data_IF_671822789434
#
_entry.id   IF_671822789434
#
_cell.length_a   1.000
_cell.length_b   1.000
_cell.length_c   1.000
_cell.angle_alpha   90.00
_cell.angle_beta   90.00
_cell.angle_gamma   90.00
#
_symmetry.space_group_name_H-M   'P 1'
#
loop_
_entity.id
_entity.type
_entity.pdbx_description
1 polymer ?
#
# COMPACT_ATOMS: atom_id res chain seq x y z
N UNK A 1 8.87 29.52 1.75
CA UNK A 1 9.58 29.09 0.59
C UNK A 1 9.46 28.15 -0.69
N UNK A 2 9.40 28.43 -2.07
CA UNK A 2 8.70 27.70 -2.70
C UNK A 2 10.27 26.99 -3.18
N UNK A 3 9.85 25.48 -3.38
CA UNK A 3 10.75 24.64 -4.47
C UNK A 3 10.44 24.43 -5.55
N UNK A 4 10.52 24.71 -6.48
CA UNK A 4 10.44 23.82 -8.07
C UNK A 4 11.29 23.33 -8.58
N UNK A 5 11.30 21.91 -8.03
CA UNK A 5 13.06 21.39 -8.97
C UNK A 5 12.34 19.54 -9.28
N UNK A 6 13.23 18.67 -9.89
CA UNK A 6 12.37 17.19 -10.28
C UNK A 6 12.63 16.55 -8.70
N UNK A 7 13.97 16.83 -8.29
CA UNK A 7 13.98 16.31 -7.20
C UNK A 7 15.45 16.80 -6.75
N UNK A 8 15.76 16.51 -5.28
CA UNK A 8 16.45 17.04 -3.94
C UNK A 8 17.36 15.66 -3.37
N UNK A 9 19.13 16.16 -3.21
CA UNK A 9 19.79 14.91 -3.13
C UNK A 9 20.24 15.41 -1.55
N UNK A 10 20.38 17.18 -1.08
CA UNK A 10 20.44 17.82 -0.01
C UNK A 10 19.83 18.86 0.26
N UNK A 11 19.49 18.96 1.58
CA UNK A 11 18.81 20.25 2.20
C UNK A 11 19.64 21.43 2.74
N UNK A 12 20.33 21.49 2.14
CA UNK A 12 21.99 22.92 2.88
C UNK A 12 21.25 24.20 3.20
N UNK A 13 20.28 24.37 1.63
CA UNK A 13 19.15 25.43 1.66
C UNK A 13 18.24 25.96 3.06
N UNK A 14 18.11 24.54 4.13
CA UNK A 14 17.36 24.85 4.66
C UNK A 14 18.29 25.18 6.44
N UNK A 15 19.50 25.51 6.44
CA UNK A 15 20.54 25.12 7.51
C UNK A 15 19.72 26.37 8.66
N UNK A 16 19.09 27.57 7.84
CA UNK A 16 18.94 28.73 9.03
C UNK A 16 17.21 28.31 9.54
N UNK A 17 16.85 26.72 9.11
CA UNK A 17 15.84 26.39 9.92
C UNK A 17 16.03 25.33 11.07
N UNK A 18 17.77 25.09 11.35
CA UNK A 18 18.11 23.88 11.71
C UNK A 18 17.78 23.29 13.08
N UNK A 19 16.96 22.72 13.98
CA UNK A 19 16.48 22.71 15.06
C UNK A 19 14.95 22.94 15.61
N UNK A 20 14.17 23.47 14.10
CA UNK A 20 12.46 23.79 14.02
C UNK A 20 11.86 22.73 13.95
N UNK A 21 10.72 22.81 14.22
CA UNK A 21 9.55 21.56 13.22
C UNK A 21 8.91 22.70 12.23
N UNK A 22 8.91 22.04 11.12
CA UNK A 22 8.39 22.29 9.22
C UNK A 22 7.11 21.59 9.14
N UNK A 23 6.46 21.97 8.15
CA UNK A 23 5.96 21.46 7.23
C UNK A 23 6.26 21.35 5.58
N UNK A 24 6.19 20.46 5.08
CA UNK A 24 6.26 20.35 3.56
C UNK A 24 4.82 20.52 3.28
N UNK A 25 4.66 21.55 2.43
CA UNK A 25 2.66 21.24 1.56
C UNK A 25 2.96 21.95 0.31
N UNK A 26 1.92 22.09 -0.49
CA UNK A 26 1.56 22.16 -1.59
C UNK A 26 -0.30 23.34 -1.45
N UNK A 27 -0.33 24.15 -1.79
CA UNK A 27 -1.73 24.59 -2.00
C UNK A 27 -2.49 24.28 -3.35
N UNK A 28 -4.00 23.63 -2.52
CA UNK A 28 -4.99 23.20 -3.57
C UNK A 28 -5.42 24.33 -4.54
N UNK A 29 -4.78 24.10 -5.63
CA UNK A 29 -5.20 25.27 -7.04
C UNK A 29 -6.18 24.14 -8.47
N UNK A 30 -6.80 24.22 -8.90
CA UNK A 30 -6.65 24.11 -10.19
C UNK A 30 -5.84 23.04 -10.94
N UNK A 31 -4.28 23.23 -10.81
CA UNK A 31 -3.69 22.68 -11.79
C UNK A 31 -3.44 21.24 -10.24
N UNK A 32 -3.15 21.08 -9.46
CA UNK A 32 -3.12 19.99 -7.73
C UNK A 32 -3.89 19.11 -7.69
N UNK A 33 -5.27 19.61 -7.98
CA UNK A 33 -6.71 18.84 -7.45
C UNK A 33 -6.60 17.54 -8.07
N UNK A 34 -6.41 17.48 -9.90
CA UNK A 34 -6.23 16.18 -10.32
C UNK A 34 -5.04 15.20 -9.55
N UNK A 35 -4.46 15.92 -9.25
CA UNK A 35 -3.29 15.11 -8.79
C UNK A 35 -3.63 14.56 -6.94
N UNK A 36 -4.18 15.23 -6.56
CA UNK A 36 -4.41 14.93 -5.09
C UNK A 36 -5.65 13.75 -4.99
N UNK A 37 -6.39 13.27 -6.51
CA UNK A 37 -7.38 12.29 -6.41
C UNK A 37 -6.70 11.21 -6.94
N UNK A 38 -5.42 11.23 -7.54
CA UNK A 38 -4.85 10.21 -8.24
C UNK A 38 -3.92 9.75 -6.99
N UNK A 39 -3.48 10.53 -6.29
CA UNK A 39 -2.77 10.10 -4.67
C UNK A 39 -3.45 9.35 -3.66
N UNK A 40 -4.88 9.56 -4.38
CA UNK A 40 -6.09 8.65 -2.85
C UNK A 40 -6.62 9.62 -2.38
N UNK A 41 -7.09 10.79 -2.53
CA UNK A 41 -7.68 11.60 -1.46
C UNK A 41 -9.60 11.66 -2.53
N UNK A 42 -10.19 11.85 -1.33
CA UNK A 42 -11.60 12.10 -2.12
C UNK A 42 -11.31 13.31 -2.69
N UNK A 43 -13.12 12.91 -3.32
CA UNK A 43 -13.80 14.16 -4.31
C UNK A 43 -13.85 15.32 -3.80
N UNK A 44 -14.15 15.35 -2.84
CA UNK A 44 -14.65 16.28 -1.59
C UNK A 44 -13.60 17.45 -0.79
N UNK A 45 -12.19 16.47 -1.00
CA UNK A 45 -10.82 16.97 -0.49
C UNK A 45 -11.04 17.73 0.90
N UNK A 46 -12.15 17.15 1.86
CA UNK A 46 -12.59 17.26 3.11
C UNK A 46 -11.13 17.90 3.82
N UNK A 47 -11.15 19.45 4.74
CA UNK A 47 -10.22 19.10 5.96
C UNK A 47 -10.11 17.83 7.07
N UNK A 48 -9.08 17.71 7.37
CA UNK A 48 -8.96 16.64 8.42
C UNK A 48 -8.79 14.76 7.53
N UNK A 49 -9.03 15.32 6.07
CA UNK A 49 -8.28 14.03 5.02
C UNK A 49 -7.21 13.80 4.93
N UNK A 50 -6.89 12.32 5.29
CA UNK A 50 -5.46 11.78 5.46
C UNK A 50 -5.15 10.50 4.42
N UNK A 51 -4.19 10.61 3.76
CA UNK A 51 -3.92 9.29 3.07
C UNK A 51 -2.55 9.11 3.18
N UNK A 52 -2.13 7.73 3.10
CA UNK A 52 -0.70 7.36 2.44
C UNK A 52 -0.80 7.43 1.31
N UNK A 53 0.10 7.80 0.08
CA UNK A 53 -0.48 7.91 -1.00
C UNK A 53 -0.11 7.31 -2.09
N UNK A 54 -0.88 6.90 -3.04
CA UNK A 54 -0.41 5.93 -4.51
C UNK A 54 0.43 5.76 -4.49
N UNK A 55 1.16 4.52 -5.17
CA UNK A 55 2.51 4.37 -6.05
C UNK A 55 2.11 4.94 -7.51
N UNK A 56 2.60 6.54 -7.82
CA UNK A 56 2.67 6.81 -8.99
C UNK A 56 4.07 6.70 -9.80
N UNK A 57 4.86 6.73 -8.75
CA UNK A 57 6.54 6.99 -9.46
C UNK A 57 7.43 5.63 -8.35
N UNK A 58 8.62 6.19 -8.33
CA UNK A 58 9.60 5.37 -7.23
C UNK A 58 9.61 6.24 -6.18
N UNK A 59 9.32 7.88 -5.97
CA UNK A 59 9.66 8.06 -4.52
C UNK A 59 8.01 8.06 -3.60
N UNK A 60 7.32 8.08 -4.56
CA UNK A 60 5.93 7.13 -3.93
C UNK A 60 5.97 5.78 -3.34
N UNK A 61 6.24 4.85 -4.51
CA UNK A 61 6.56 3.34 -4.33
C UNK A 61 7.19 3.21 -2.97
N UNK A 62 8.37 4.03 -2.60
CA UNK A 62 9.70 3.83 -2.12
C UNK A 62 8.60 4.19 -0.46
N UNK A 63 7.78 5.37 -0.71
CA UNK A 63 7.03 6.23 0.99
C UNK A 63 5.71 4.44 1.28
N UNK A 64 5.27 4.14 0.06
CA UNK A 64 3.99 2.91 0.76
C UNK A 64 4.48 1.66 0.66
N UNK A 65 5.41 1.19 -0.06
CA UNK A 65 6.20 -0.49 -0.27
C UNK A 65 7.25 -0.37 0.42
N UNK A 66 8.46 0.42 0.81
CA UNK A 66 9.69 0.11 1.14
C UNK A 66 10.52 0.33 -0.79
N UNK A 67 11.86 -0.49 -0.18
CA UNK A 67 12.80 -0.79 -1.27
C UNK A 67 13.49 -2.12 -0.75
N UNK A 68 14.14 -2.40 -1.73
CA UNK A 68 15.01 -3.67 -0.88
C UNK A 68 16.62 -3.32 -2.02
N UNK A 69 17.63 -3.50 -0.81
CA UNK A 69 18.92 -3.88 -0.91
C UNK A 69 19.11 -4.73 -1.90
N UNK A 70 20.06 -4.93 -3.13
CA UNK A 70 20.13 -5.85 -4.07
C UNK A 70 21.89 -6.08 -3.88
N UNK A 71 21.64 -7.46 -3.15
CA UNK A 71 23.43 -8.00 -3.35
C UNK A 71 23.64 -9.04 -3.97
N UNK A 72 24.27 -7.78 -5.18
CA UNK A 72 24.80 -8.52 -6.55
C UNK A 72 26.32 -9.54 -6.12
N UNK A 73 27.01 -9.15 -5.07
CA UNK A 73 27.76 -10.19 -4.80
C UNK A 73 27.80 -11.11 -4.19
N UNK A 74 26.83 -11.42 -3.73
CA UNK A 74 25.76 -13.05 -3.45
C UNK A 74 25.74 -13.96 -4.47
N UNK A 75 25.73 -15.21 -3.95
CA UNK A 75 25.23 -16.17 -4.93
C UNK A 75 23.54 -16.36 -5.07
N UNK A 76 23.08 -16.50 -6.29
CA UNK A 76 21.68 -16.19 -6.76
C UNK A 76 20.84 -17.33 -5.91
N UNK A 77 20.05 -16.84 -5.33
CA UNK A 77 19.01 -17.90 -4.76
C UNK A 77 17.83 -18.15 -5.24
N UNK A 78 17.31 -19.81 -5.45
CA UNK A 78 15.92 -19.64 -5.92
C UNK A 78 14.78 -19.46 -5.28
N UNK A 79 14.09 -19.00 -6.10
CA UNK A 79 12.71 -18.35 -6.05
C UNK A 79 11.58 -18.60 -6.67
N UNK A 80 10.38 -18.63 -6.63
CA UNK A 80 9.27 -19.31 -7.16
C UNK A 80 8.38 -18.33 -7.10
N UNK A 81 7.59 -18.47 -8.46
CA UNK A 81 6.18 -17.57 -8.66
C UNK A 81 5.69 -18.37 -9.38
N UNK A 82 4.11 -18.50 -8.74
CA UNK A 82 3.23 -18.95 -9.28
C UNK A 82 1.71 -18.50 -10.77
N UNK A 83 1.84 -19.65 -11.13
CA UNK A 83 1.36 -19.21 -12.53
C UNK A 83 0.57 -19.77 -13.30
N UNK A 84 -0.37 -19.42 -13.81
CA UNK A 84 -1.65 -19.87 -14.56
C UNK A 84 -1.02 -20.85 -15.47
N UNK A 85 -1.06 -21.99 -15.83
CA UNK A 85 -0.52 -23.06 -16.69
C UNK A 85 -1.86 -23.56 -17.66
N UNK A 86 -1.70 -23.77 -18.87
CA UNK A 86 -2.58 -24.34 -19.86
C UNK A 86 -1.76 -25.70 -20.52
N UNK A 87 -2.57 -26.18 -20.41
CA UNK A 87 -2.42 -27.87 -21.30
C UNK A 87 -3.30 -28.47 -22.11
N UNK A 88 -3.02 -29.16 -22.97
CA UNK A 88 -4.49 -29.81 -23.67
C UNK A 88 -3.81 -31.45 -23.77
N UNK A 89 -5.32 -32.22 -22.48
CA UNK A 89 -5.12 -33.41 -21.98
C UNK A 89 -5.56 -34.04 -23.54
N UNK A 90 -5.15 -35.67 -23.55
CA UNK A 90 -5.79 -36.26 -24.33
C UNK A 90 -6.51 -37.29 -23.41
N UNK A 91 -8.07 -37.36 -23.97
CA UNK A 91 -9.12 -37.95 -23.52
C UNK A 91 -9.88 -39.15 -24.22
N UNK A 92 -9.11 -39.38 -25.25
CA UNK A 92 -9.43 -40.78 -25.92
C UNK A 92 -9.61 -40.36 -27.40
N UNK A 93 -9.90 -41.68 -28.12
CA UNK A 93 -10.98 -41.34 -29.92
C UNK A 93 -9.97 -40.14 -31.00
N UNK A 94 -8.77 -39.44 -30.47
CA UNK A 94 -8.52 -38.20 -30.51
C UNK A 94 -8.97 -37.24 -30.58
N UNK A 95 -9.57 -36.95 -29.03
CA UNK A 95 -10.26 -35.68 -28.45
C UNK A 95 -8.70 -35.86 -27.57
N UNK A 96 -9.22 -34.05 -27.42
CA UNK A 96 -8.30 -33.43 -26.17
C UNK A 96 -9.30 -32.59 -26.00
N UNK A 97 -8.76 -32.22 -24.23
CA UNK A 97 -9.29 -31.50 -23.54
C UNK A 97 -8.50 -30.40 -23.38
N UNK A 98 -9.25 -28.70 -22.89
CA UNK A 98 -8.08 -27.78 -22.70
C UNK A 98 -8.15 -27.88 -20.94
N UNK A 99 -6.80 -28.01 -20.58
CA UNK A 99 -7.00 -28.10 -19.06
C UNK A 99 -6.18 -26.89 -18.57
N UNK A 100 -6.65 -26.75 -17.22
CA UNK A 100 -5.16 -25.42 -16.65
C UNK A 100 -5.17 -25.80 -15.15
N UNK A 101 -4.21 -25.60 -14.65
CA UNK A 101 -4.19 -25.92 -13.00
C UNK A 101 -3.10 -24.05 -13.08
N UNK A 102 -2.78 -24.31 -11.86
CA UNK A 102 -1.74 -23.37 -10.81
C UNK A 102 -0.43 -23.94 -10.78
N UNK A 103 0.91 -23.30 -11.00
CA UNK A 103 2.21 -24.35 -10.41
C UNK A 103 2.71 -23.46 -10.30
N UNK A 104 3.72 -23.89 -9.28
CA UNK A 104 4.78 -22.78 -9.07
C UNK A 104 6.46 -22.81 -9.58
N UNK A 105 6.61 -22.29 -10.72
CA UNK A 105 7.96 -22.51 -11.67
C UNK A 105 8.96 -21.23 -11.03
N UNK A 106 9.70 -22.08 -10.97
CA UNK A 106 11.37 -21.56 -10.16
C UNK A 106 12.03 -20.71 -11.18
N UNK A 107 12.56 -19.73 -10.11
CA UNK A 107 13.26 -18.25 -10.76
C UNK A 107 14.92 -18.18 -9.87
N UNK A 108 16.20 -17.78 -10.46
CA UNK A 108 16.90 -17.25 -9.82
C UNK A 108 17.06 -15.74 -9.71
N UNK A 109 17.80 -15.17 -8.73
CA UNK A 109 17.55 -13.70 -8.20
C UNK A 109 18.58 -13.58 -6.87
N UNK A 110 19.00 -12.53 -7.38
CA UNK A 110 20.28 -11.83 -6.15
C UNK A 110 19.40 -11.77 -5.15
N UNK A 111 20.34 -12.45 -3.79
CA UNK A 111 19.63 -11.67 -2.01
C UNK A 111 19.62 -10.45 -2.11
N UNK A 112 18.84 -10.23 -1.41
CA UNK A 112 18.27 -8.55 -1.39
C UNK A 112 17.58 -8.39 0.14
N UNK A 113 17.79 -7.50 1.18
CA UNK A 113 17.30 -6.72 2.30
C UNK A 113 16.04 -6.36 1.90
N UNK A 114 15.08 -6.58 2.85
CA UNK A 114 14.03 -5.37 2.63
C UNK A 114 14.04 -4.56 3.74
N UNK A 115 13.98 -2.64 3.00
CA UNK A 115 14.08 -1.80 4.15
C UNK A 115 12.12 -1.23 4.03
N UNK A 116 11.91 -1.17 5.02
CA UNK A 116 10.56 -0.66 5.75
C UNK A 116 9.89 0.67 5.04
N UNK A 117 8.82 0.76 4.33
CA UNK A 117 8.62 2.19 3.71
C UNK A 117 8.70 3.34 4.85
N UNK A 118 8.94 4.28 4.74
CA UNK A 118 8.73 5.75 5.51
C UNK A 118 7.53 5.64 5.86
N UNK A 119 6.40 5.17 4.88
CA UNK A 119 5.16 5.72 5.26
C UNK A 119 4.43 7.01 5.74
N UNK A 120 4.78 7.49 5.52
CA UNK A 120 4.45 9.21 5.21
C UNK A 120 3.11 9.60 4.44
N UNK A 121 2.23 9.70 5.90
CA UNK A 121 0.62 10.27 5.24
C UNK A 121 0.25 11.66 4.64
N UNK A 122 0.24 11.97 3.89
CA UNK A 122 -0.44 13.94 3.55
C UNK A 122 -1.87 13.58 3.88
N UNK A 123 -2.03 15.22 4.84
CA UNK A 123 -3.02 15.30 5.09
C UNK A 123 -3.75 16.93 4.34
N UNK A 124 -5.08 17.47 4.51
CA UNK A 124 -5.74 18.09 3.81
C UNK A 124 -5.88 18.93 5.26
N UNK A 125 -5.12 20.58 5.18
CA UNK A 125 -5.60 21.55 5.96
C UNK A 125 -5.84 23.11 5.57
N UNK A 126 -6.49 23.49 6.06
CA UNK A 126 -6.86 24.92 5.72
C UNK A 126 -5.77 25.79 6.74
N UNK A 127 -5.67 27.08 5.48
CA UNK A 127 -4.95 27.99 6.07
C UNK A 127 -5.52 29.25 6.55
N UNK A 128 -5.19 29.99 7.89
CA UNK A 128 -6.11 31.02 8.11
C UNK A 128 -6.70 31.99 7.10
N UNK A 129 -6.41 31.84 5.69
CA UNK A 129 -7.13 32.94 4.71
C UNK A 129 -8.26 31.80 4.47
N UNK A 130 -8.31 30.70 4.52
CA UNK A 130 -9.17 29.62 3.94
C UNK A 130 -8.70 28.56 2.62
N UNK A 131 -7.58 28.73 2.31
CA UNK A 131 -6.92 28.24 1.00
C UNK A 131 -6.96 27.11 1.87
N UNK A 132 -7.27 25.45 0.67
CA UNK A 132 -7.04 24.20 1.13
C UNK A 132 -5.43 23.81 0.64
N UNK A 133 -4.79 23.04 1.84
CA UNK A 133 -3.34 23.17 1.70
C UNK A 133 -3.45 21.15 1.74
N UNK A 134 -2.51 20.37 0.87
CA UNK A 134 -2.03 19.14 1.19
C UNK A 134 -0.78 19.58 2.05
N UNK A 135 -0.54 18.73 3.10
CA UNK A 135 0.31 18.84 4.30
C UNK A 135 0.94 17.57 4.76
N UNK A 136 2.41 17.43 4.92
CA UNK A 136 3.43 16.43 5.26
C UNK A 136 2.93 16.63 7.06
N UNK A 137 3.15 15.68 7.68
CA UNK A 137 3.32 15.60 9.10
C UNK A 137 4.55 16.65 9.54
N UNK A 138 4.34 16.87 10.86
CA UNK A 138 5.40 17.85 11.32
C UNK A 138 6.41 16.62 11.25
N UNK A 139 7.73 18.02 10.67
CA UNK A 139 9.52 17.22 11.12
C UNK A 139 10.22 18.14 11.66
N UNK A 140 10.83 17.67 12.48
CA UNK A 140 12.27 18.16 12.69
C UNK A 140 13.22 18.79 11.86
N UNK A 141 13.07 19.88 11.42
CA UNK A 141 14.14 20.09 10.57
C UNK A 141 15.78 19.75 11.23
N UNK A 142 16.75 18.58 10.65
CA UNK A 142 17.31 18.54 10.89
C UNK A 142 19.00 18.26 9.56
N UNK A 143 19.39 19.29 9.59
CA UNK A 143 20.41 19.62 7.93
C UNK A 143 21.81 19.06 8.78
N UNK A 144 22.08 18.98 10.18
CA UNK A 144 23.38 18.44 9.81
C UNK A 144 23.91 17.07 10.31
N UNK A 145 22.62 16.40 10.24
CA UNK A 145 22.95 14.39 10.23
C UNK A 145 22.14 14.34 8.43
N UNK A 146 21.97 15.41 7.99
CA UNK A 146 21.30 15.19 6.06
C UNK A 146 20.09 14.03 6.50
N UNK A 147 18.93 14.86 6.80
CA UNK A 147 17.63 13.64 7.50
C UNK A 147 17.11 13.43 6.02
N UNK A 148 17.24 12.44 6.06
CA UNK A 148 17.05 11.27 5.09
C UNK A 148 15.13 11.32 4.90
N UNK A 149 14.65 11.50 6.01
CA UNK A 149 13.29 11.73 5.90
C UNK A 149 12.81 12.65 5.44
N UNK A 150 13.37 13.74 5.51
CA UNK A 150 13.38 15.12 5.03
C UNK A 150 13.06 15.64 3.53
N UNK A 151 14.40 15.04 3.59
CA UNK A 151 14.88 14.50 1.91
C UNK A 151 13.86 14.02 1.13
N UNK A 152 13.27 12.62 1.88
CA UNK A 152 12.21 11.76 1.21
C UNK A 152 11.00 12.59 1.01
N UNK A 153 10.23 13.33 1.97
CA UNK A 153 8.98 13.91 2.36
C UNK A 153 9.28 15.38 1.24
N UNK A 154 10.40 16.34 0.70
CA UNK A 154 10.46 16.82 -0.23
C UNK A 154 10.08 16.20 -1.58
N UNK A 155 10.96 15.17 -1.47
CA UNK A 155 10.85 14.43 -3.03
C UNK A 155 9.45 13.73 -3.49
N UNK A 156 8.83 13.52 -1.91
CA UNK A 156 7.66 12.97 -2.56
C UNK A 156 6.69 14.19 -2.84
N UNK A 157 6.88 14.80 -2.39
CA UNK A 157 5.61 16.50 -2.99
C UNK A 157 6.42 16.84 -4.50
N UNK A 158 7.69 16.58 -4.39
CA UNK A 158 7.71 16.65 -5.92
C UNK A 158 7.53 16.09 -6.89
N UNK A 159 7.31 14.76 -6.40
CA UNK A 159 7.17 13.50 -7.82
C UNK A 159 5.94 13.30 -7.75
N UNK A 160 4.84 14.33 -6.68
CA UNK A 160 3.25 14.34 -6.76
C UNK A 160 2.71 15.68 -7.54
N UNK A 161 3.65 16.59 -6.61
CA UNK A 161 3.02 18.12 -7.34
C UNK A 161 4.16 18.52 -8.83
N UNK A 162 5.41 18.30 -8.57
CA UNK A 162 6.08 19.04 -8.95
C UNK A 162 6.82 20.65 -8.32
N UNK A 163 6.29 20.68 -6.88
CA UNK A 163 6.52 22.03 -6.62
C UNK A 163 6.16 21.57 -4.78
N UNK A 164 6.46 22.03 -4.48
CA UNK A 164 6.45 22.15 -2.57
C UNK A 164 7.08 23.91 -2.29
N UNK A 165 6.15 23.85 -0.65
CA UNK A 165 6.46 24.88 0.38
C UNK A 165 6.95 24.49 1.62
N UNK A 166 7.65 24.79 2.05
CA UNK A 166 8.00 24.97 3.51
C UNK A 166 7.79 25.82 3.95
N UNK A 167 6.73 25.46 5.80
CA UNK A 167 6.07 26.11 6.04
C UNK A 167 6.34 26.18 7.52
N UNK A 168 6.60 27.06 8.18
CA UNK A 168 6.73 27.13 9.88
C UNK A 168 5.44 26.68 10.80
N UNK A 169 5.95 26.01 11.54
CA UNK A 169 5.37 25.61 12.53
C UNK A 169 4.73 26.37 13.46
N UNK A 170 4.35 27.43 12.69
CA UNK A 170 3.23 28.60 13.20
C UNK A 170 1.79 27.53 12.91
N UNK A 171 1.41 27.17 14.59
CA UNK A 171 0.52 26.11 14.93
C UNK A 171 -0.90 27.04 14.59
N UNK A 172 -0.64 28.50 14.64
CA UNK A 172 -1.90 29.28 14.68
C UNK A 172 -2.61 29.43 13.17
N UNK A 173 -1.53 29.28 11.83
CA UNK A 173 -1.99 29.43 10.52
C UNK A 173 -3.03 28.23 9.98
N UNK A 174 -2.68 27.21 10.88
CA UNK A 174 -2.78 26.11 10.08
C UNK A 174 -4.36 25.10 10.51
N UNK A 175 -5.21 25.02 10.12
CA UNK A 175 -6.07 24.52 10.69
C UNK A 175 -6.38 22.72 9.98
N UNK A 176 -6.05 22.09 10.85
CA UNK A 176 -6.55 20.54 10.22
C UNK A 176 -7.69 20.06 11.24
N UNK A 177 -8.21 19.38 10.49
CA UNK A 177 -9.52 18.94 11.26
C UNK A 177 -9.42 17.89 11.82
N UNK A 178 -10.50 16.96 12.66
CA UNK A 178 -10.11 15.63 13.15
C UNK A 178 -9.72 14.74 11.77
N UNK A 179 -8.64 13.58 11.84
CA UNK A 179 -8.22 13.15 10.88
C UNK A 179 -8.94 11.85 10.70
N UNK A 180 -9.67 12.13 9.63
CA UNK A 180 -9.87 10.81 8.90
C UNK A 180 -8.80 10.33 7.46
N UNK A 181 -8.85 9.06 7.91
CA UNK A 181 -7.99 7.89 6.84
C UNK A 181 -8.72 7.28 5.68
N UNK A 182 -8.47 7.39 4.23
CA UNK A 182 -9.08 7.38 3.21
C UNK A 182 -8.33 5.72 2.82
N UNK A 183 -7.43 5.37 3.78
CA UNK A 183 -6.63 4.24 3.20
C UNK A 183 -7.69 2.76 2.99
N UNK A 184 -8.62 2.76 3.26
CA UNK A 184 -9.89 1.21 3.32
C UNK A 184 -11.06 1.65 2.52
N UNK A 185 -11.70 0.98 1.83
CA UNK A 185 -12.97 0.88 1.54
C UNK A 185 -13.54 -0.24 1.97
N UNK A 186 -14.48 -0.25 3.25
CA UNK A 186 -15.06 -1.29 3.45
C UNK A 186 -16.55 -1.66 3.01
N UNK A 187 -16.26 -2.93 2.39
CA UNK A 187 -17.76 -3.29 1.47
C UNK A 187 -18.58 -3.79 2.88
N UNK A 188 -20.00 -3.45 1.84
CA UNK A 188 -21.13 -3.83 2.99
C UNK A 188 -21.34 -5.17 3.92
N UNK A 189 -21.67 -4.83 5.15
CA UNK A 189 -21.93 -6.24 5.69
C UNK A 189 -22.91 -6.91 5.17
N UNK A 190 -22.79 -8.50 5.04
CA UNK A 190 -23.95 -9.66 5.17
C UNK A 190 -23.47 -10.31 4.22
N UNK A 191 -24.53 -11.43 4.65
CA UNK A 191 -24.31 -12.79 3.07
C UNK A 191 -24.94 -12.64 1.91
N UNK A 192 -23.75 -12.23 1.05
CA UNK A 192 -23.91 -11.87 -0.62
C UNK A 192 -23.13 -12.98 -1.18
N UNK A 193 -23.52 -13.19 -2.01
CA UNK A 193 -23.30 -14.47 -3.10
C UNK A 193 -22.07 -14.03 -3.85
N UNK A 194 -21.23 -14.89 -3.70
CA UNK A 194 -19.53 -14.70 -4.64
C UNK A 194 -20.11 -13.66 -5.53
N UNK A 195 -21.15 -13.58 -6.31
CA UNK A 195 -20.78 -12.93 -7.69
C UNK A 195 -21.13 -11.58 -7.66
N UNK A 196 -21.76 -11.01 -6.56
CA UNK A 196 -21.91 -9.97 -6.35
C UNK A 196 -20.89 -9.21 -5.37
N UNK A 197 -20.02 -10.02 -4.60
CA UNK A 197 -18.92 -9.62 -3.76
C UNK A 197 -17.60 -9.48 -5.09
N UNK A 198 -17.57 -10.61 -5.71
CA UNK A 198 -16.42 -10.34 -6.94
C UNK A 198 -16.48 -9.05 -7.89
N UNK A 199 -18.16 -8.59 -8.39
CA UNK A 199 -18.44 -7.40 -8.54
C UNK A 199 -17.37 -6.29 -8.45
N UNK A 200 -17.33 -6.27 -7.11
CA UNK A 200 -16.74 -5.41 -5.99
C UNK A 200 -15.06 -5.28 -5.97
N UNK A 201 -14.80 -6.07 -5.91
CA UNK A 201 -13.18 -6.82 -6.04
C UNK A 201 -12.65 -7.11 -7.29
N UNK A 202 -13.25 -7.31 -8.10
CA UNK A 202 -12.75 -7.19 -9.40
C UNK A 202 -12.30 -6.06 -10.44
N UNK A 203 -12.58 -4.71 -10.19
CA UNK A 203 -11.81 -3.58 -10.29
C UNK A 203 -10.69 -4.05 -9.45
N UNK A 204 -10.41 -3.88 -8.13
CA UNK A 204 -9.31 -4.26 -7.36
C UNK A 204 -7.91 -5.15 -8.33
N UNK A 205 -8.50 -6.43 -8.26
CA UNK A 205 -7.52 -7.50 -8.88
C UNK A 205 -7.40 -6.84 -10.39
N UNK A 206 -8.03 -6.21 -11.23
CA UNK A 206 -7.73 -5.77 -12.39
C UNK A 206 -6.51 -5.08 -12.71
N UNK A 207 -6.31 -4.41 -11.53
CA UNK A 207 -4.95 -3.37 -11.50
C UNK A 207 -3.32 -4.23 -11.79
N UNK A 208 -3.85 -5.25 -10.69
CA UNK A 208 -2.65 -6.89 -11.26
C UNK A 208 -2.27 -6.88 -13.03
N UNK A 209 -1.07 -7.37 -12.86
CA UNK A 209 -0.89 -7.71 -14.27
C UNK A 209 -1.35 -8.50 -14.86
N UNK A 210 -2.05 -9.02 -15.79
CA UNK A 210 -2.83 -9.63 -16.59
C UNK A 210 -2.68 -11.34 -15.95
N UNK A 211 -1.49 -12.00 -16.14
CA UNK A 211 -1.02 -12.99 -15.89
C UNK A 211 -0.98 -13.28 -14.37
N UNK A 212 -1.48 -12.52 -13.75
CA UNK A 212 -1.76 -12.77 -12.28
C UNK A 212 -2.64 -12.99 -11.84
N UNK A 213 -3.52 -12.35 -12.66
CA UNK A 213 -4.87 -12.12 -12.30
C UNK A 213 -5.43 -13.05 -11.91
N UNK A 214 -5.58 -14.44 -12.57
CA UNK A 214 -6.26 -15.69 -12.27
C UNK A 214 -5.64 -16.56 -11.25
N UNK A 215 -4.55 -16.13 -10.83
CA UNK A 215 -4.24 -16.22 -9.66
C UNK A 215 -4.52 -15.72 -8.15
N UNK A 216 -4.54 -14.79 -8.29
CA UNK A 216 -5.21 -13.51 -7.31
C UNK A 216 -6.26 -13.94 -7.21
N UNK A 217 -7.33 -14.09 -8.16
CA UNK A 217 -7.98 -14.81 -8.21
C UNK A 217 -8.95 -15.92 -7.90
N UNK A 218 -8.30 -16.96 -7.43
CA UNK A 218 -7.93 -17.98 -7.18
C UNK A 218 -7.69 -17.65 -6.04
N UNK A 219 -7.18 -17.31 -5.46
CA UNK A 219 -6.82 -17.09 -3.70
C UNK A 219 -7.86 -16.50 -3.11
N UNK A 220 -8.33 -15.48 -3.64
CA UNK A 220 -9.30 -14.66 -2.99
C UNK A 220 -10.76 -15.33 -3.02
N UNK A 221 -11.17 -16.19 -3.74
CA UNK A 221 -12.49 -16.95 -4.16
C UNK A 221 -12.22 -18.05 -2.60
N UNK A 222 -10.60 -18.71 -2.86
CA UNK A 222 -10.28 -19.70 -1.51
C UNK A 222 -11.12 -19.03 -0.51
N UNK A 223 -10.43 -17.77 0.16
CA UNK A 223 -10.48 -17.19 1.25
C UNK A 223 -11.91 -16.62 1.35
N UNK A 224 -12.64 -16.70 0.57
CA UNK A 224 -14.12 -16.15 0.36
C UNK A 224 -14.76 -17.99 0.70
N UNK A 225 -14.25 -18.58 0.53
CA UNK A 225 -15.50 -19.90 0.71
C UNK A 225 -15.46 -20.27 2.27
N UNK A 226 -14.84 -19.82 3.09
CA UNK A 226 -14.61 -19.67 4.04
C UNK A 226 -16.12 -18.26 4.94
N UNK A 227 -16.39 -18.10 4.43
CA UNK A 227 -17.39 -17.14 4.56
C UNK A 227 -16.81 -16.31 5.86
N UNK A 228 -15.79 -15.15 5.01
CA UNK A 228 -15.47 -13.81 6.04
C UNK A 228 -16.51 -13.09 6.07
N UNK A 229 -17.19 -12.42 7.64
CA UNK A 229 -18.26 -11.79 8.27
C UNK A 229 -17.84 -10.34 7.51
N UNK A 230 -16.99 -10.05 7.19
CA UNK A 230 -16.10 -8.68 6.73
C UNK A 230 -14.49 -8.55 5.60
N UNK A 231 -15.54 -7.76 5.17
CA UNK A 231 -14.17 -7.68 4.08
C UNK A 231 -13.70 -5.76 3.70
N UNK A 232 -12.90 -5.64 3.82
CA UNK A 232 -12.22 -4.21 3.33
C UNK A 232 -10.97 -4.28 1.97
N UNK A 233 -11.17 -3.47 0.99
CA UNK A 233 -10.10 -3.28 0.02
C UNK A 233 -9.33 -2.19 0.22
N UNK A 234 -7.99 -2.69 0.18
CA UNK A 234 -7.12 -1.27 0.57
C UNK A 234 -6.93 0.22 -0.29
N UNK A 235 -7.24 1.38 -0.32
CA UNK A 235 -6.88 2.40 -0.82
C UNK A 235 -5.77 3.30 -1.17
N UNK A 236 -5.19 3.72 -1.51
CA UNK A 236 -3.89 4.36 -1.96
C UNK A 236 -2.51 3.84 -1.39
N UNK A 237 -2.01 4.13 -0.82
CA UNK A 237 -1.07 3.55 -0.42
C UNK A 237 -0.97 2.01 0.23
N UNK A 238 -2.33 1.81 0.58
CA UNK A 238 -2.74 0.26 0.65
C UNK A 238 -3.21 -0.85 -0.45
N UNK A 239 -3.62 0.44 -1.11
CA UNK A 239 -4.31 -0.95 -3.00
C UNK A 239 -4.15 -2.02 -3.46
N UNK A 240 -2.64 -2.56 -2.56
CA UNK A 240 -2.10 -3.77 -2.77
C UNK A 240 -2.74 -4.63 -1.89
N UNK A 241 -3.88 -4.68 -1.22
CA UNK A 241 -4.24 -5.97 -0.10
C UNK A 241 -6.10 -5.50 -0.20
N UNK A 242 -6.50 -7.01 0.27
CA UNK A 242 -7.85 -7.08 0.99
C UNK A 242 -7.60 -7.65 2.13
N UNK A 243 -8.48 -6.95 2.88
CA UNK A 243 -8.43 -7.68 4.63
C UNK A 243 -9.86 -8.37 4.13
N UNK A 244 -9.62 -9.66 4.87
CA UNK A 244 -10.56 -10.69 5.22
C UNK A 244 -10.93 -10.80 6.50
N UNK A 245 -12.19 -10.65 7.31
CA UNK A 245 -12.32 -10.65 8.86
C UNK A 245 -12.92 -11.89 9.47
N UNK A 246 -12.70 -13.08 10.35
CA UNK A 246 -12.73 -13.44 10.56
C UNK A 246 -13.26 -13.62 12.30
N UNK A 247 -14.59 -13.01 12.29
CA UNK A 247 -14.90 -12.34 14.07
C UNK A 247 -14.94 -13.77 14.90
N UNK A 248 -15.24 -14.69 14.78
CA UNK A 248 -15.87 -16.16 16.05
C UNK A 248 -14.36 -16.56 16.04
N UNK A 249 -13.41 -16.42 15.42
CA UNK A 249 -12.23 -17.27 15.32
C UNK A 249 -11.01 -16.03 15.42
N UNK A 250 -11.31 -14.50 16.06
CA UNK A 250 -9.91 -13.50 15.75
C UNK A 250 -9.30 -13.41 15.09
N UNK A 251 -9.72 -13.74 13.72
CA UNK A 251 -8.02 -14.03 12.88
C UNK A 251 -9.01 -12.96 11.90
N UNK A 252 -7.60 -11.86 11.04
CA UNK A 252 -7.99 -11.00 10.38
C UNK A 252 -6.67 -11.31 8.96
N UNK A 253 -7.22 -11.73 7.86
CA UNK A 253 -5.79 -12.00 6.70
C UNK A 253 -6.21 -11.08 6.05
N UNK A 254 -4.65 -10.42 5.91
CA UNK A 254 -4.34 -9.34 4.84
C UNK A 254 -3.78 -10.07 3.68
N UNK A 255 -4.83 -9.96 2.54
CA UNK A 255 -4.19 -11.05 1.17
C UNK A 255 -3.74 -10.05 0.23
N UNK A 256 -2.33 -9.95 0.02
CA UNK A 256 -1.57 -8.78 -1.19
C UNK A 256 -2.34 -9.30 -2.41
N UNK A 257 -2.31 -8.43 -3.86
CA UNK A 257 -2.40 -8.74 -4.91
C UNK A 257 -0.76 -8.98 -5.78
N UNK A 258 0.30 -8.23 -4.74
CA UNK A 258 1.04 -8.50 -5.36
C UNK A 258 2.12 -9.54 -5.29
N UNK A 259 2.76 -9.85 -6.47
CA UNK A 259 3.46 -11.10 -6.88
C UNK A 259 4.41 -11.20 -5.88
N UNK A 260 5.48 -12.36 -5.43
CA UNK A 260 5.98 -12.77 -4.44
C UNK A 260 6.39 -12.30 -3.06
N UNK A 261 4.87 -11.93 -2.95
CA UNK A 261 3.95 -11.44 -1.51
C UNK A 261 3.68 -12.56 -0.58
N UNK A 262 3.43 -12.22 0.33
CA UNK A 262 2.26 -13.32 1.33
C UNK A 262 1.11 -12.63 1.33
N UNK A 263 0.00 -13.87 2.08
CA UNK A 263 -1.17 -13.09 2.97
C UNK A 263 -0.51 -13.22 4.72
N UNK A 264 -0.91 -11.80 4.98
CA UNK A 264 -0.43 -11.44 6.08
C UNK A 264 -1.89 -12.06 7.53
N UNK A 265 -1.68 -12.75 8.72
CA UNK A 265 -2.46 -13.46 9.76
C UNK A 265 -2.13 -12.29 10.73
N UNK A 266 -3.71 -11.86 11.25
CA UNK A 266 -3.51 -11.39 12.38
C UNK A 266 -4.24 -11.53 13.25
N UNK A 267 -4.33 -11.17 14.64
CA UNK A 267 -5.26 -12.01 15.84
C UNK A 267 -5.07 -10.59 16.39
N UNK A 268 -5.51 -9.34 16.14
CA UNK A 268 -5.62 -8.17 16.87
C UNK A 268 -6.72 -7.54 15.78
N UNK A 269 -8.20 -6.51 16.02
CA UNK A 269 -8.60 -5.99 15.37
C UNK A 269 -8.42 -5.24 14.09
N UNK A 270 -8.83 -5.79 13.40
CA UNK A 270 -7.98 -5.01 11.77
C UNK A 270 -8.83 -3.42 11.79
N UNK A 271 -10.00 -3.27 12.62
CA UNK A 271 -10.01 -1.67 12.76
C UNK A 271 -8.62 -0.88 13.41
N UNK A 272 -8.30 -1.42 14.32
CA UNK A 272 -6.81 -1.03 15.43
C UNK A 272 -5.93 -1.34 14.52
N UNK A 273 -5.78 -1.82 13.76
CA UNK A 273 -4.07 -2.21 12.66
C UNK A 273 -4.42 -1.46 11.15
N UNK A 274 -5.89 -0.87 11.25
CA UNK A 274 -5.99 0.22 9.42
C UNK A 274 -5.66 1.34 10.45
N UNK A 275 -5.33 1.74 11.85
CA UNK A 275 -5.14 3.27 12.53
C UNK A 275 -3.97 3.01 12.22
N UNK A 276 -2.95 1.85 11.68
CA UNK A 276 -1.84 1.71 12.12
C UNK A 276 -0.72 2.17 10.90
N UNK A 277 0.28 2.77 10.86
CA UNK A 277 0.98 2.84 9.26
C UNK A 277 1.33 1.70 9.53
N UNK A 278 1.78 1.29 8.13
CA UNK A 278 2.64 -0.07 7.57
C UNK A 278 4.34 0.38 8.00
N UNK A 279 4.30 1.30 8.20
CA UNK A 279 5.47 0.88 9.05
C UNK A 279 5.91 0.39 10.22
N UNK A 280 4.74 1.18 11.19
CA UNK A 280 4.07 0.62 12.41
C UNK A 280 3.66 -0.83 12.92
N UNK A 281 3.35 -1.56 11.30
CA UNK A 281 2.62 -3.04 11.49
C UNK A 281 4.00 -3.71 11.44
N UNK A 282 5.21 -3.03 10.62
CA UNK A 282 6.29 -4.05 9.96
C UNK A 282 7.52 -3.98 10.98
N UNK A 283 7.77 -2.30 11.77
CA UNK A 283 8.20 -2.78 12.62
C UNK A 283 7.51 -3.22 13.81
N UNK A 284 6.83 -2.97 14.73
CA UNK A 284 6.49 -3.83 15.91
C UNK A 284 6.09 -5.38 15.49
N UNK A 285 6.17 -5.85 14.24
CA UNK A 285 6.01 -7.49 13.75
C UNK A 285 4.58 -7.95 14.27
N UNK A 286 3.89 -6.84 14.10
CA UNK A 286 2.38 -7.40 14.48
C UNK A 286 1.10 -8.62 14.14
N UNK A 287 2.21 -9.07 12.87
CA UNK A 287 1.79 -10.30 12.40
C UNK A 287 1.88 -11.17 12.79
N UNK A 288 0.68 -12.24 13.16
CA UNK A 288 0.94 -13.64 13.73
C UNK A 288 1.26 -14.47 13.12
N UNK A 289 1.01 -14.15 11.68
CA UNK A 289 2.04 -15.40 10.49
C UNK A 289 2.16 -14.73 9.09
N UNK A 290 3.07 -14.89 8.50
CA UNK A 290 3.17 -14.90 7.32
C UNK A 290 2.99 -15.76 5.87
N UNK A 291 2.35 -16.13 5.54
CA UNK A 291 2.00 -17.18 4.62
C UNK A 291 2.17 -17.03 3.39
N UNK A 292 3.72 -17.80 3.08
CA UNK A 292 3.90 -17.40 0.95
C UNK A 292 3.08 -18.09 0.17
N UNK A 293 2.65 -17.09 -1.13
CA UNK A 293 2.01 -17.85 -2.07
C UNK A 293 3.01 -19.04 -2.97
N UNK A 294 2.15 -20.29 -2.06
CA UNK A 294 2.97 -21.21 -2.82
C UNK A 294 1.91 -22.66 -3.17
N UNK A 295 1.51 -22.93 -4.47
CA UNK A 295 0.54 -23.66 -4.84
C UNK A 295 0.68 -24.73 -3.42
N UNK A 296 1.34 -25.32 -3.33
CA UNK A 296 1.23 -26.82 -2.66
C UNK A 296 1.16 -26.95 -1.30
N UNK A 297 1.41 -24.98 -0.49
CA UNK A 297 1.38 -25.04 0.97
C UNK A 297 0.14 -23.92 1.37
N UNK A 298 0.11 -22.88 0.10
CA UNK A 298 -0.91 -21.97 0.81
C UNK A 298 -2.42 -22.58 0.98
N UNK A 299 -2.48 -22.99 0.16
CA UNK A 299 -4.37 -23.44 0.58
C UNK A 299 -4.61 -23.94 1.65
N UNK A 300 -3.53 -25.30 2.04
CA UNK A 300 -3.74 -25.90 3.22
C UNK A 300 -3.14 -25.38 4.90
N UNK A 301 -2.19 -24.41 4.61
CA UNK A 301 -1.91 -23.11 5.60
C UNK A 301 -3.11 -22.50 5.64
N UNK A 302 -4.27 -21.88 4.77
CA UNK A 302 -5.34 -20.86 5.13
C UNK A 302 -6.71 -22.15 5.47
N UNK A 303 -6.97 -23.31 5.04
CA UNK A 303 -7.42 -24.12 5.29
C UNK A 303 -7.49 -24.47 6.62
N UNK A 304 -6.02 -24.50 7.39
CA UNK A 304 -5.97 -25.28 8.88
C UNK A 304 -6.41 -23.82 10.03
N UNK A 305 -6.41 -22.75 9.20
CA UNK A 305 -6.22 -21.66 10.11
C UNK A 305 -7.36 -21.10 10.07
N UNK A 306 -8.88 -21.54 9.14
CA UNK A 306 -10.08 -21.26 9.47
C UNK A 306 -11.16 -22.43 9.31
N UNK A 307 -10.62 -23.93 9.58
CA UNK A 307 -11.34 -24.56 9.76
C UNK A 307 -11.17 -25.19 11.30
#
# INVERSE_FOLDING_TARGET
>A
MIIKKKRIRKIDFLNYLNGENIRIGVTLDNYNVKKAYEIGFSIDLKNGETVLTSVIGPVTRKNAEGYYIIHKDKKMETKYRTIEWHWKQWCGRGKTEDMMDFIDVSYKRYPRDFIPPYSIELSIGTNSKGDSLILSPIIKCDTVNSSEILIHVINLFLEIFNECTILHDDLSDINISKTERLNWEILPQGDYPWEVRYLKIKPFIQKAKKGNQSVIEDRIKFIHSFNPDYIAIGRAGFSGYIVFEFTEKNIYLFESVYTDNATYVFDKNWKDISMLTKKDILTNELQKDRIIHRVETWKKRIDNLLR
#
